data_IF_679915894439
#
_entry.id   IF_679915894439
#
_cell.length_a   1.000
_cell.length_b   1.000
_cell.length_c   1.000
_cell.angle_alpha   90.00
_cell.angle_beta   90.00
_cell.angle_gamma   90.00
#
_symmetry.space_group_name_H-M   'P 1'
#
loop_
_entity.id
_entity.type
_entity.pdbx_description
1 polymer ?
#
# COMPACT_ATOMS: atom_id res chain seq x y z
N UNK A 1 -24.61 1.06 1.12
CA UNK A 1 -23.15 2.55 0.96
C UNK A 1 -23.17 3.83 1.79
N UNK A 2 -22.19 3.70 2.69
CA UNK A 2 -22.30 4.59 3.79
C UNK A 2 -21.49 6.19 3.69
N UNK A 3 -22.36 7.66 3.57
CA UNK A 3 -21.67 8.58 3.94
C UNK A 3 -20.89 8.54 5.22
N UNK A 4 -19.90 8.47 4.88
CA UNK A 4 -19.22 8.10 6.64
C UNK A 4 -18.56 9.48 7.19
N UNK A 5 -18.52 9.87 8.61
CA UNK A 5 -17.91 10.97 9.04
C UNK A 5 -16.40 10.41 9.30
N UNK A 6 -15.55 11.14 9.37
CA UNK A 6 -13.84 11.24 9.76
C UNK A 6 -13.77 10.22 10.98
N UNK A 7 -14.36 10.36 12.11
CA UNK A 7 -14.48 9.96 12.94
C UNK A 7 -14.66 8.30 12.68
N UNK A 8 -15.49 7.64 11.87
CA UNK A 8 -15.47 6.35 11.69
C UNK A 8 -14.46 5.26 10.76
N UNK A 9 -13.20 6.39 10.20
CA UNK A 9 -12.41 5.99 9.90
C UNK A 9 -11.57 5.90 10.62
N UNK A 10 -11.00 4.78 11.08
CA UNK A 10 -9.96 4.38 11.70
C UNK A 10 -9.60 5.33 13.38
N UNK A 11 -10.55 5.84 13.96
CA UNK A 11 -10.45 6.67 15.01
C UNK A 11 -9.80 8.00 14.69
N UNK A 12 -10.13 8.99 13.55
CA UNK A 12 -9.86 10.25 13.30
C UNK A 12 -10.80 11.19 13.53
N UNK A 13 -10.37 12.05 14.80
CA UNK A 13 -11.09 13.16 14.53
C UNK A 13 -10.63 14.17 13.43
N UNK A 14 -11.77 15.13 13.38
CA UNK A 14 -10.96 16.32 12.05
C UNK A 14 -10.29 17.49 13.09
N UNK A 15 -10.11 17.51 14.68
CA UNK A 15 -9.30 17.68 14.91
C UNK A 15 -7.93 17.22 15.18
N UNK A 16 -7.77 15.92 15.25
CA UNK A 16 -6.41 14.92 14.76
C UNK A 16 -5.90 15.09 13.58
N UNK A 17 -6.33 15.27 12.74
CA UNK A 17 -6.09 15.30 11.02
C UNK A 17 -5.45 17.19 11.00
N UNK A 18 -5.84 18.08 11.25
CA UNK A 18 -6.06 19.58 11.62
C UNK A 18 -4.49 19.56 12.34
N UNK A 19 -4.12 18.67 13.27
CA UNK A 19 -3.28 19.03 14.40
C UNK A 19 -1.97 18.15 13.49
N UNK A 20 -2.31 16.86 13.12
CA UNK A 20 -1.22 16.09 12.63
C UNK A 20 -0.85 16.67 10.94
N UNK A 21 -1.76 17.93 10.15
CA UNK A 21 -0.84 18.50 8.89
C UNK A 21 -0.22 19.90 9.68
N UNK A 22 -0.43 20.34 11.01
CA UNK A 22 0.33 21.40 11.71
C UNK A 22 1.53 20.92 12.07
N UNK A 23 1.49 19.86 12.42
CA UNK A 23 3.03 19.69 12.65
C UNK A 23 3.36 19.08 12.05
N UNK A 24 3.43 18.30 10.66
CA UNK A 24 4.17 17.56 9.89
C UNK A 24 4.41 18.97 8.99
N UNK A 25 3.79 19.51 8.91
CA UNK A 25 4.32 21.00 7.88
C UNK A 25 5.43 22.10 9.02
N UNK A 26 5.15 22.08 10.19
CA UNK A 26 6.26 22.37 10.83
C UNK A 26 7.00 22.18 11.00
N UNK A 27 7.30 20.53 10.35
CA UNK A 27 8.73 19.77 10.71
C UNK A 27 9.79 20.40 9.82
N UNK A 28 9.31 21.52 8.69
CA UNK A 28 10.05 22.19 7.70
C UNK A 28 10.97 22.95 8.22
N UNK A 29 10.55 23.66 9.29
CA UNK A 29 10.68 24.78 9.91
C UNK A 29 12.05 24.63 10.81
N UNK A 30 12.61 23.45 10.98
CA UNK A 30 13.74 22.59 11.91
C UNK A 30 14.29 21.68 11.42
N UNK A 31 15.48 22.62 10.47
CA UNK A 31 15.83 21.19 9.04
C UNK A 31 17.13 20.15 9.96
N UNK A 32 17.81 21.46 10.37
CA UNK A 32 18.73 20.34 11.34
C UNK A 32 18.09 19.84 12.79
N UNK A 33 17.03 19.34 12.55
CA UNK A 33 16.10 17.83 13.20
C UNK A 33 15.66 16.99 12.25
N UNK A 34 16.12 15.86 12.16
CA UNK A 34 15.66 14.87 11.81
C UNK A 34 14.12 14.06 11.87
N UNK A 35 13.53 14.67 13.53
CA UNK A 35 12.39 14.24 13.60
C UNK A 35 11.84 15.35 14.31
N UNK A 36 10.47 15.66 15.09
CA UNK A 36 10.17 16.38 15.98
C UNK A 36 9.06 15.26 16.89
N UNK A 37 9.31 15.16 18.23
CA UNK A 37 8.09 14.88 18.83
C UNK A 37 7.86 16.06 19.84
N UNK A 38 6.01 16.00 19.63
CA UNK A 38 5.00 16.63 20.50
C UNK A 38 4.60 16.05 20.95
N UNK A 39 4.61 15.94 22.68
CA UNK A 39 4.12 15.18 23.31
C UNK A 39 3.21 16.38 24.48
N UNK A 40 2.23 16.53 24.84
CA UNK A 40 1.84 17.74 25.46
C UNK A 40 1.19 16.47 26.58
N UNK A 41 1.39 16.63 27.83
CA UNK A 41 0.84 16.28 28.81
C UNK A 41 -1.17 16.24 29.07
N UNK A 42 -1.45 17.05 28.07
CA UNK A 42 -2.84 17.39 28.38
C UNK A 42 -3.70 16.60 27.26
N UNK A 43 -2.93 15.89 26.55
CA UNK A 43 -3.44 15.31 25.21
C UNK A 43 -2.77 13.71 25.33
N UNK A 44 -3.62 13.12 24.77
CA UNK A 44 -3.80 11.22 25.20
C UNK A 44 -2.32 11.07 23.98
N UNK A 45 -2.32 11.85 23.42
CA UNK A 45 -1.59 11.88 21.46
C UNK A 45 -0.32 12.16 21.43
N UNK A 46 0.62 11.04 21.07
CA UNK A 46 2.03 11.82 20.96
C UNK A 46 2.41 11.96 19.24
N UNK A 47 3.12 12.75 18.75
CA UNK A 47 3.47 12.99 17.56
C UNK A 47 4.34 13.20 17.16
N UNK A 48 4.64 12.22 16.43
CA UNK A 48 6.35 11.95 15.64
C UNK A 48 6.13 12.86 14.40
N UNK A 49 6.61 13.81 13.94
CA UNK A 49 6.78 14.13 12.88
C UNK A 49 8.01 14.61 12.23
N UNK A 50 8.24 13.46 11.25
CA UNK A 50 9.34 13.61 10.57
C UNK A 50 9.77 14.89 9.20
N UNK A 51 11.25 14.88 9.19
CA UNK A 51 11.46 16.00 8.33
C UNK A 51 11.57 15.73 7.46
N UNK A 52 11.00 16.69 5.74
CA UNK A 52 10.93 16.00 4.76
C UNK A 52 12.69 16.33 4.19
N UNK A 53 12.89 16.20 2.56
CA UNK A 53 14.19 16.41 2.21
C UNK A 53 13.96 17.10 0.42
N UNK A 54 14.48 17.69 0.34
CA UNK A 54 14.51 18.26 -1.23
C UNK A 54 15.26 18.12 -2.06
N UNK A 55 16.28 16.69 -1.84
CA UNK A 55 17.48 16.67 -2.76
C UNK A 55 16.88 15.04 -3.61
N UNK A 56 17.42 15.43 -4.76
CA UNK A 56 16.74 13.84 -5.77
C UNK A 56 17.65 12.76 -5.17
N UNK A 57 18.63 13.01 -4.74
CA UNK A 57 19.96 12.15 -4.11
C UNK A 57 18.99 10.92 -2.49
N UNK A 58 17.97 11.79 -2.19
CA UNK A 58 17.57 10.94 -0.72
C UNK A 58 16.11 10.62 -1.59
N UNK A 59 15.43 10.60 -2.56
CA UNK A 59 14.31 9.87 -3.42
C UNK A 59 15.19 8.81 -3.96
N UNK A 60 16.35 8.97 -4.69
CA UNK A 60 16.94 8.17 -6.04
C UNK A 60 17.96 7.57 -5.89
N UNK A 61 18.59 6.62 -4.74
CA UNK A 61 19.78 6.22 -4.52
C UNK A 61 20.82 5.37 -5.68
N UNK A 62 19.98 5.04 -6.69
CA UNK A 62 20.08 3.82 -8.05
C UNK A 62 19.20 4.31 -8.53
N UNK A 63 19.42 3.78 -9.84
CA UNK A 63 18.67 4.12 -11.17
C UNK A 63 18.41 2.19 -11.12
N UNK A 64 16.92 2.13 -11.56
CA UNK A 64 16.19 3.26 -12.34
C UNK A 64 14.84 3.77 -10.84
N UNK A 65 14.62 3.54 -10.44
CA UNK A 65 14.02 3.47 -9.11
C UNK A 65 14.03 3.89 -7.52
N UNK A 66 15.17 3.53 -7.25
CA UNK A 66 16.08 3.70 -6.18
C UNK A 66 14.86 2.89 -5.11
N UNK A 67 15.21 1.43 -5.54
CA UNK A 67 14.40 0.39 -4.75
C UNK A 67 15.55 -0.34 -4.40
N UNK A 68 15.10 -1.11 -2.87
CA UNK A 68 16.44 -1.94 -2.16
C UNK A 68 15.39 -3.13 -1.75
N UNK A 69 15.63 -4.42 -1.28
CA UNK A 69 15.07 -5.14 -1.20
C UNK A 69 15.01 -5.21 0.53
N UNK A 70 13.99 -5.40 1.19
CA UNK A 70 13.85 -5.03 2.72
C UNK A 70 15.13 -6.23 3.66
N UNK A 71 15.53 -7.16 2.89
CA UNK A 71 16.78 -7.65 3.68
C UNK A 71 17.66 -7.01 3.76
N UNK A 72 18.29 -6.41 2.80
CA UNK A 72 19.47 -5.03 3.03
C UNK A 72 19.44 -4.22 4.23
N UNK A 73 18.43 -4.25 5.16
CA UNK A 73 18.23 -3.22 6.64
C UNK A 73 17.70 -4.62 7.71
N UNK A 74 18.63 -4.31 8.70
CA UNK A 74 18.61 -5.31 9.70
C UNK A 74 17.42 -4.83 10.82
N UNK A 75 16.58 -3.39 10.28
CA UNK A 75 15.58 -2.77 11.47
C UNK A 75 14.48 -3.79 10.60
N UNK A 76 14.25 -4.15 9.50
CA UNK A 76 12.75 -4.39 8.46
C UNK A 76 13.35 -5.76 8.50
N UNK A 77 14.29 -5.84 8.19
CA UNK A 77 14.56 -7.62 8.73
C UNK A 77 15.98 -8.16 9.83
N UNK A 78 15.50 -8.51 10.95
CA UNK A 78 16.67 -8.61 11.85
C UNK A 78 17.48 -10.09 11.60
N UNK A 79 18.52 -9.64 11.36
CA UNK A 79 19.38 -11.00 10.86
C UNK A 79 19.56 -12.36 11.81
N UNK A 80 19.18 -13.42 11.24
CA UNK A 80 19.36 -14.11 11.10
C UNK A 80 19.05 -15.04 10.16
N UNK A 81 19.70 -16.42 9.57
CA UNK A 81 19.48 -16.59 8.35
C UNK A 81 18.42 -16.96 7.21
N UNK A 82 16.87 -16.70 8.38
CA UNK A 82 15.69 -16.90 8.38
C UNK A 82 14.82 -15.72 7.80
N UNK A 83 15.00 -16.16 6.09
CA UNK A 83 13.69 -15.26 5.96
C UNK A 83 12.69 -14.72 6.12
N UNK A 84 12.47 -16.08 6.86
CA UNK A 84 10.89 -16.24 8.05
C UNK A 84 10.57 -15.21 8.98
N UNK A 85 11.80 -14.21 9.16
CA UNK A 85 11.60 -13.30 10.43
C UNK A 85 11.04 -11.80 9.98
N UNK A 86 10.65 -11.56 8.93
CA UNK A 86 9.83 -10.30 8.44
C UNK A 86 8.54 -10.67 8.23
N UNK A 87 7.64 -9.99 8.40
CA UNK A 87 6.54 -10.06 7.99
C UNK A 87 5.96 -8.78 6.52
N UNK A 88 7.12 -8.22 5.99
CA UNK A 88 7.36 -8.04 4.92
C UNK A 88 7.25 -8.84 3.90
N UNK A 89 6.72 -10.36 3.45
CA UNK A 89 6.87 -11.13 2.27
C UNK A 89 5.70 -11.46 2.03
N UNK A 90 5.89 -11.94 0.56
CA UNK A 90 4.44 -12.80 0.15
C UNK A 90 4.94 -14.40 0.64
N UNK A 91 4.19 -15.01 1.31
CA UNK A 91 4.55 -16.41 1.84
C UNK A 91 4.41 -17.08 1.35
N UNK A 92 3.44 -17.55 0.35
CA UNK A 92 3.41 -18.29 -0.41
C UNK A 92 4.68 -18.03 -1.81
N UNK A 93 4.88 -17.17 -2.06
CA UNK A 93 5.94 -17.36 -3.25
C UNK A 93 7.46 -17.02 -2.34
N UNK A 94 7.31 -16.92 -1.54
CA UNK A 94 8.49 -16.64 -0.68
C UNK A 94 9.49 -15.23 -1.31
N UNK A 95 8.90 -14.44 -1.55
CA UNK A 95 9.69 -13.43 -2.29
C UNK A 95 9.17 -11.86 -1.28
N UNK A 96 10.51 -11.16 -0.38
CA UNK A 96 10.55 -10.36 0.21
C UNK A 96 9.85 -9.12 -0.71
N UNK A 97 9.06 -8.19 -0.08
CA UNK A 97 9.14 -6.48 0.11
C UNK A 97 10.24 -6.08 -0.72
N UNK A 98 9.98 -4.72 -1.75
CA UNK A 98 10.66 -3.99 -1.92
C UNK A 98 10.56 -2.73 -1.44
N UNK A 99 11.97 -1.92 -0.87
CA UNK A 99 10.95 -0.43 -0.73
C UNK A 99 11.81 0.73 -1.61
N UNK A 100 11.78 2.19 -0.93
CA UNK A 100 12.50 3.25 -1.69
C UNK A 100 13.94 3.00 -0.87
N UNK A 101 15.08 2.89 -1.24
CA UNK A 101 16.41 2.82 -0.58
C UNK A 101 16.46 4.27 0.16
N UNK A 102 16.17 5.35 -0.52
CA UNK A 102 16.74 6.68 0.40
C UNK A 102 15.84 6.75 1.30
N UNK A 103 14.38 6.51 1.50
CA UNK A 103 13.86 6.97 2.50
C UNK A 103 14.27 5.96 4.13
N UNK A 104 14.40 4.56 3.60
CA UNK A 104 15.08 3.37 4.21
C UNK A 104 16.24 3.85 4.67
N UNK A 105 17.20 4.43 4.28
CA UNK A 105 18.61 4.58 4.75
C UNK A 105 18.30 6.27 5.48
N UNK A 106 17.25 7.00 5.47
CA UNK A 106 17.29 8.49 5.68
C UNK A 106 16.56 7.93 7.75
N UNK A 107 15.49 6.82 7.42
CA UNK A 107 15.37 6.46 8.61
C UNK A 107 16.47 5.50 9.85
N UNK A 108 16.90 4.80 8.54
CA UNK A 108 18.20 4.58 9.75
C UNK A 108 18.96 5.24 10.19
N UNK A 109 19.10 6.58 9.38
CA UNK A 109 20.38 7.33 10.36
C UNK A 109 19.30 8.39 11.65
N UNK A 110 17.82 7.91 10.92
CA UNK A 110 17.46 8.61 12.53
C UNK A 110 17.02 8.03 14.06
N UNK A 111 17.12 6.71 13.30
CA UNK A 111 17.08 6.00 15.08
C UNK A 111 18.46 5.49 15.11
N UNK A 112 19.58 5.74 14.82
CA UNK A 112 21.05 6.03 15.22
C UNK A 112 20.80 6.83 15.76
N UNK A 113 20.70 7.82 15.31
CA UNK A 113 21.38 9.34 15.68
C UNK A 113 20.52 9.93 17.03
N UNK A 114 19.16 9.70 17.10
CA UNK A 114 18.18 9.83 18.19
C UNK A 114 17.54 9.10 18.12
N UNK A 115 17.72 7.85 19.71
CA UNK A 115 17.16 6.28 19.22
C UNK A 115 15.52 7.04 19.79
N UNK A 116 14.41 6.95 18.61
CA UNK A 116 13.45 6.64 18.74
C UNK A 116 12.87 5.80 20.11
N UNK A 117 14.14 5.24 19.94
CA UNK A 117 13.92 3.53 21.19
C UNK A 117 14.28 4.47 22.59
N UNK A 118 14.72 5.41 23.17
CA UNK A 118 14.75 5.97 24.10
C UNK A 118 13.43 6.16 24.67
N UNK A 119 13.06 6.63 23.36
CA UNK A 119 11.00 7.02 23.61
C UNK A 119 10.34 6.03 24.08
N UNK A 120 10.85 4.46 24.35
CA UNK A 120 9.92 3.23 24.47
C UNK A 120 8.55 3.54 25.97
N UNK A 121 9.27 4.74 26.92
CA UNK A 121 7.97 4.44 28.02
C UNK A 121 7.20 5.77 27.37
N UNK A 122 7.19 6.37 26.19
CA UNK A 122 5.87 7.32 25.22
C UNK A 122 4.73 5.84 24.67
N UNK A 123 5.14 4.63 24.61
CA UNK A 123 4.34 3.50 23.49
C UNK A 123 3.17 2.76 24.47
N UNK A 124 3.29 3.40 25.89
CA UNK A 124 2.51 2.67 26.44
C UNK A 124 1.66 3.52 27.23
N UNK A 125 0.13 3.09 26.87
CA UNK A 125 -0.64 3.77 27.03
C UNK A 125 -1.38 5.21 26.19
N UNK A 126 -0.76 5.32 25.25
CA UNK A 126 -0.78 6.88 24.40
C UNK A 126 -1.16 6.15 23.06
N UNK A 127 -1.77 7.08 22.04
CA UNK A 127 -1.84 7.28 20.39
C UNK A 127 -1.03 7.60 20.30
N UNK A 128 0.16 6.68 19.45
CA UNK A 128 1.47 7.02 18.76
C UNK A 128 0.87 7.41 17.30
N UNK A 129 0.96 8.93 16.96
CA UNK A 129 0.54 9.14 15.55
C UNK A 129 2.40 9.45 14.67
N UNK A 130 2.73 8.46 13.65
CA UNK A 130 3.69 8.62 13.16
C UNK A 130 2.89 9.65 11.39
N UNK A 131 4.11 11.04 11.04
CA UNK A 131 3.51 11.81 10.49
C UNK A 131 4.49 12.55 9.58
N UNK A 132 4.41 12.82 8.20
CA UNK A 132 5.24 13.82 7.91
C UNK A 132 4.56 14.36 6.28
N UNK A 133 5.10 15.61 6.02
CA UNK A 133 4.66 15.61 4.59
C UNK A 133 6.25 15.60 3.80
N UNK A 134 5.20 15.68 2.46
CA UNK A 134 6.44 15.02 1.61
C UNK A 134 7.46 14.07 1.75
N UNK A 135 8.61 13.85 1.41
CA UNK A 135 9.33 12.99 1.61
C UNK A 135 9.84 12.22 2.98
N UNK A 136 9.13 13.10 4.08
CA UNK A 136 9.15 13.03 5.69
C UNK A 136 7.69 11.80 5.77
N UNK A 137 6.79 12.28 5.20
CA UNK A 137 5.66 11.07 5.02
C UNK A 137 6.20 9.25 4.90
N UNK A 138 7.17 9.58 3.95
CA UNK A 138 7.36 8.04 3.39
C UNK A 138 8.33 7.44 4.70
N UNK A 139 9.32 8.53 5.24
CA UNK A 139 9.82 8.31 6.53
C UNK A 139 8.95 7.75 7.61
N UNK A 140 8.26 8.27 8.11
CA UNK A 140 6.86 8.21 8.69
C UNK A 140 5.98 6.46 8.51
N UNK A 141 5.65 6.37 7.17
CA UNK A 141 5.17 4.87 6.71
C UNK A 141 6.53 4.21 7.16
N UNK A 142 7.92 3.78 6.68
CA UNK A 142 8.75 3.11 6.95
C UNK A 142 8.80 2.93 8.86
N UNK A 143 8.92 4.35 9.62
CA UNK A 143 8.82 4.03 10.88
C UNK A 143 7.98 3.56 11.77
N UNK A 144 6.34 3.63 11.06
CA UNK A 144 5.48 2.76 11.73
C UNK A 144 5.30 1.29 11.44
N UNK A 145 6.30 1.09 10.02
CA UNK A 145 6.33 -0.33 9.68
C UNK A 145 7.32 -0.97 10.88
N UNK A 146 8.04 -0.48 11.13
CA UNK A 146 9.44 -0.95 11.97
C UNK A 146 8.95 -1.05 13.27
N UNK A 147 7.81 0.33 13.44
CA UNK A 147 7.22 0.25 15.20
C UNK A 147 6.70 -1.03 15.10
N UNK A 148 5.76 -1.61 14.14
CA UNK A 148 4.70 -2.79 13.87
C UNK A 148 5.46 -4.03 14.26
N UNK A 149 6.57 -4.23 13.20
CA UNK A 149 7.73 -5.48 13.74
C UNK A 149 8.14 -5.33 14.84
N UNK A 150 8.71 -4.35 15.67
CA UNK A 150 9.63 -4.71 16.68
C UNK A 150 8.70 -4.67 18.39
N UNK A 151 7.20 -4.31 18.38
CA UNK A 151 6.27 -4.10 19.38
C UNK A 151 4.73 -4.96 19.24
N UNK A 152 4.55 -4.61 18.29
CA UNK A 152 3.33 -5.72 18.21
C UNK A 152 3.81 -7.54 18.37
N UNK A 153 3.30 -7.38 19.35
CA UNK A 153 3.11 -8.73 19.82
C UNK A 153 2.05 -9.12 20.10
N UNK A 154 1.27 -10.38 20.10
CA UNK A 154 0.23 -10.95 20.43
C UNK A 154 -0.97 -10.70 21.88
N UNK A 155 0.59 -10.61 22.46
CA UNK A 155 0.28 -10.51 23.74
C UNK A 155 0.20 -9.67 24.82
N UNK A 156 0.26 -8.20 24.22
CA UNK A 156 0.09 -7.03 25.04
C UNK A 156 -0.88 -6.02 24.44
N UNK A 157 -1.99 -5.66 25.35
CA UNK A 157 -2.65 -4.52 24.68
C UNK A 157 -2.08 -3.26 24.41
N UNK A 158 -1.62 -3.05 23.51
CA UNK A 158 -1.21 -1.72 23.01
C UNK A 158 -1.83 -1.27 22.07
N UNK A 159 -2.27 -0.07 22.04
CA UNK A 159 -3.09 1.04 20.96
C UNK A 159 -1.99 1.22 19.47
N UNK A 160 -2.50 0.57 19.07
CA UNK A 160 -1.60 0.62 17.11
C UNK A 160 -1.62 1.61 17.11
N UNK A 161 -0.59 2.03 16.22
CA UNK A 161 0.01 3.92 16.09
C UNK A 161 -0.69 4.05 14.83
N UNK A 162 -1.27 5.46 14.54
CA UNK A 162 -1.53 5.84 13.05
C UNK A 162 -0.69 6.62 12.71
N UNK A 163 -0.52 6.34 11.34
CA UNK A 163 0.42 6.85 10.25
C UNK A 163 -0.50 7.55 9.56
N UNK A 164 -0.32 9.33 9.53
CA UNK A 164 -1.12 10.19 8.43
C UNK A 164 0.01 10.92 7.95
N UNK A 165 -0.16 10.66 6.50
CA UNK A 165 1.53 11.31 5.93
C UNK A 165 0.47 12.80 5.05
N UNK A 166 1.10 13.49 4.09
CA UNK A 166 0.25 14.47 3.40
C UNK A 166 1.42 14.66 2.07
N UNK A 167 0.83 14.83 1.15
CA UNK A 167 1.86 14.58 0.10
C UNK A 167 2.95 13.66 -0.64
N UNK A 168 2.75 12.53 0.60
CA UNK A 168 4.25 11.52 0.87
C UNK A 168 3.90 10.78 -0.64
N UNK A 169 5.40 10.93 -0.93
CA UNK A 169 5.59 10.14 -2.57
C UNK A 169 5.32 8.55 -1.77
N UNK A 170 5.01 7.24 -3.00
CA UNK A 170 5.02 6.11 -2.72
C UNK A 170 6.33 5.36 -2.10
N UNK A 171 6.00 4.43 -0.97
CA UNK A 171 6.97 3.85 -0.15
C UNK A 171 7.78 2.44 -0.58
N UNK A 172 6.92 1.41 -0.67
CA UNK A 172 6.69 0.18 -1.38
C UNK A 172 6.63 0.00 -2.67
N UNK A 173 6.89 -1.81 -2.87
CA UNK A 173 6.20 -2.37 -4.08
C UNK A 173 4.72 -2.67 -3.56
N UNK A 174 4.10 -4.12 -4.60
CA UNK A 174 2.99 -4.28 -4.30
C UNK A 174 2.92 -5.58 -3.44
N UNK A 175 4.29 -6.27 -2.87
CA UNK A 175 4.43 -7.04 -2.03
C UNK A 175 4.26 -6.57 -0.77
N UNK A 176 4.61 -5.25 -0.61
CA UNK A 176 5.05 -4.32 0.81
C UNK A 176 3.37 -3.89 1.40
N UNK A 177 2.56 -3.88 0.47
CA UNK A 177 1.24 -3.28 0.64
C UNK A 177 0.25 -4.86 0.69
N UNK A 178 0.61 -5.94 0.36
CA UNK A 178 -0.04 -7.22 0.47
C UNK A 178 0.21 -7.72 1.90
N UNK A 179 1.80 -7.65 2.25
CA UNK A 179 1.88 -7.99 3.81
C UNK A 179 1.40 -7.14 4.76
N UNK A 180 1.41 -5.70 3.83
CA UNK A 180 0.80 -4.80 5.29
C UNK A 180 -1.37 -5.10 5.18
N UNK A 181 -1.33 -5.63 4.42
CA UNK A 181 -3.24 -6.51 4.38
C UNK A 181 -3.17 -7.13 5.33
N UNK A 182 -2.91 -8.03 4.63
CA UNK A 182 -2.20 -9.46 5.28
C UNK A 182 -2.71 -9.67 6.78
N UNK A 183 -1.38 -8.62 7.14
CA UNK A 183 -1.46 -8.77 9.14
C UNK A 183 -2.17 -7.56 9.17
N UNK A 184 -3.25 -7.41 9.07
CA UNK A 184 -4.43 -6.07 9.16
C UNK A 184 -3.71 -4.49 9.54
N UNK A 185 -2.57 -4.17 9.13
CA UNK A 185 -1.91 -3.35 8.94
C UNK A 185 -2.27 -1.93 8.55
N UNK A 186 -2.44 -2.04 6.76
CA UNK A 186 -3.03 -1.53 5.80
C UNK A 186 -3.99 -0.05 6.41
N UNK A 187 -5.35 -0.32 7.04
CA UNK A 187 -6.08 0.14 7.68
C UNK A 187 -5.66 1.48 8.91
N UNK A 188 -4.36 1.28 9.29
CA UNK A 188 -4.19 2.15 10.22
C UNK A 188 -2.75 3.33 9.39
N UNK A 189 -2.77 3.27 7.66
CA UNK A 189 -1.72 3.86 7.34
C UNK A 189 -2.91 5.36 6.40
N UNK A 190 -2.87 6.43 6.36
CA UNK A 190 -3.69 7.41 6.04
C UNK A 190 -2.70 8.45 5.28
N UNK A 191 -3.21 8.52 3.79
CA UNK A 191 -2.28 9.55 2.96
C UNK A 191 -3.52 10.66 2.48
N UNK A 192 -3.46 11.62 2.32
CA UNK A 192 -3.53 12.85 2.14
C UNK A 192 -2.96 13.29 0.68
N UNK A 193 -3.88 13.46 -0.15
CA UNK A 193 -3.29 13.83 -1.73
C UNK A 193 -4.37 14.75 -2.23
N UNK A 194 -3.86 15.94 -2.02
CA UNK A 194 -4.24 17.12 -3.21
C UNK A 194 -4.25 16.53 -4.75
N UNK A 195 -5.43 17.08 -5.64
CA UNK A 195 -5.45 16.70 -6.41
C UNK A 195 -4.38 16.72 -7.78
N UNK A 196 -3.94 17.71 -7.23
CA UNK A 196 -2.74 18.12 -8.73
C UNK A 196 -0.95 18.15 -8.03
N UNK A 197 -1.44 17.33 -6.98
CA UNK A 197 0.11 17.09 -5.91
C UNK A 197 0.60 16.41 -7.34
N UNK A 198 2.32 16.84 -7.13
CA UNK A 198 2.97 15.60 -8.18
C UNK A 198 3.71 14.70 -7.19
N UNK A 199 4.12 15.02 -6.24
CA UNK A 199 4.96 14.09 -5.22
C UNK A 199 4.62 12.76 -4.94
N UNK A 200 3.05 12.86 -4.89
CA UNK A 200 3.07 11.25 -4.53
C UNK A 200 3.06 10.73 -6.16
N UNK A 201 3.11 11.15 -7.01
CA UNK A 201 3.45 10.59 -8.65
C UNK A 201 4.72 10.72 -9.07
N UNK A 202 6.03 10.65 -8.29
CA UNK A 202 7.07 11.51 -8.50
C UNK A 202 8.21 9.76 -8.74
N UNK A 203 7.55 8.60 -8.32
CA UNK A 203 8.44 7.60 -7.85
C UNK A 203 7.55 6.72 -8.92
N UNK A 204 6.81 7.11 -9.79
CA UNK A 204 6.07 6.57 -11.00
C UNK A 204 6.35 6.28 -11.83
N UNK A 205 8.00 7.27 -12.18
CA UNK A 205 8.68 7.59 -13.37
C UNK A 205 10.12 7.38 -12.87
N UNK A 206 11.03 6.46 -13.92
CA UNK A 206 12.36 6.52 -13.84
C UNK A 206 13.07 7.69 -13.36
N UNK A 207 13.90 7.65 -12.76
CA UNK A 207 14.86 8.70 -12.81
C UNK A 207 15.73 9.29 -14.03
N UNK A 208 16.41 8.18 -15.25
CA UNK A 208 16.85 8.59 -16.58
C UNK A 208 16.09 9.51 -16.77
N UNK A 209 14.82 9.57 -16.89
CA UNK A 209 13.91 10.24 -17.68
C UNK A 209 13.28 11.68 -17.27
N UNK A 210 13.58 11.73 -16.05
CA UNK A 210 13.49 13.31 -15.26
C UNK A 210 14.54 13.91 -14.51
N UNK A 211 15.63 13.00 -13.97
CA UNK A 211 16.47 13.63 -13.02
C UNK A 211 16.88 15.17 -13.21
N UNK A 212 17.20 15.48 -14.35
CA UNK A 212 17.54 17.14 -14.49
C UNK A 212 16.58 17.85 -13.73
N UNK A 213 15.05 17.92 -14.50
CA UNK A 213 14.35 18.21 -13.92
C UNK A 213 14.21 18.18 -12.40
N UNK A 214 13.97 16.72 -12.08
CA UNK A 214 13.80 16.65 -10.88
C UNK A 214 14.60 17.41 -9.35
N UNK A 215 15.65 17.90 -10.10
CA UNK A 215 16.70 18.53 -9.01
C UNK A 215 16.53 20.11 -8.92
N UNK A 216 15.90 20.41 -10.07
CA UNK A 216 15.52 21.83 -10.17
C UNK A 216 14.18 21.96 -9.84
N UNK A 217 13.29 20.96 -9.92
CA UNK A 217 12.07 21.48 -9.03
C UNK A 217 12.10 21.08 -7.50
N UNK A 218 12.93 20.10 -6.98
CA UNK A 218 13.03 20.23 -5.90
C UNK A 218 13.41 21.30 -4.87
N UNK A 219 14.67 21.84 -5.61
CA UNK A 219 14.95 23.63 -5.51
C UNK A 219 13.93 24.41 -5.36
N UNK A 220 12.69 24.52 -6.34
CA UNK A 220 11.89 25.28 -5.96
C UNK A 220 10.74 25.05 -5.08
N UNK A 221 10.47 23.91 -5.05
CA UNK A 221 10.08 23.54 -3.66
C UNK A 221 10.66 23.69 -2.25
N UNK A 222 11.77 23.72 -2.32
CA UNK A 222 12.40 24.11 -1.19
C UNK A 222 12.72 25.62 -0.90
N UNK A 223 12.61 26.44 -1.65
CA UNK A 223 12.77 28.07 -1.90
C UNK A 223 11.29 28.33 -2.03
N UNK A 224 9.90 27.58 -1.75
CA UNK A 224 8.69 28.02 -2.01
C UNK A 224 8.06 29.32 -0.60
N UNK A 225 9.77 28.84 0.44
CA UNK A 225 9.39 30.30 1.73
C UNK A 225 9.38 31.33 1.53
N UNK A 226 10.23 31.78 0.51
CA UNK A 226 10.98 33.12 0.27
C UNK A 226 10.49 34.01 -1.15
N UNK A 227 10.03 33.08 -2.08
CA UNK A 227 9.44 33.90 -3.56
C UNK A 227 8.41 32.93 -4.02
N UNK A 228 7.18 33.53 -4.54
CA UNK A 228 6.42 32.63 -5.96
C UNK A 228 7.55 32.08 -6.55
N UNK A 229 6.73 30.87 -6.98
CA UNK A 229 7.63 30.54 -8.10
C UNK A 229 7.42 30.91 -9.31
N UNK A 230 8.51 32.16 -9.51
CA UNK A 230 8.40 32.51 -10.95
C UNK A 230 9.62 32.26 -12.02
N UNK A 231 10.18 31.60 -11.46
CA UNK A 231 11.38 30.53 -11.81
C UNK A 231 11.10 29.40 -12.90
N UNK A 232 10.53 29.47 -14.14
CA UNK A 232 10.48 28.23 -14.52
C UNK A 232 9.75 27.32 -15.23
N UNK A 233 8.97 27.95 -15.50
CA UNK A 233 7.12 27.22 -15.56
C UNK A 233 7.71 26.29 -16.84
N UNK A 234 8.75 26.17 -17.86
CA UNK A 234 8.60 25.32 -18.59
C UNK A 234 9.33 24.63 -18.36
N UNK A 235 10.27 23.77 -17.25
CA UNK A 235 11.04 22.84 -16.61
C UNK A 235 9.61 21.80 -15.40
N UNK A 236 9.16 22.95 -14.87
CA UNK A 236 8.10 22.37 -13.91
C UNK A 236 6.69 21.60 -15.35
N UNK A 237 6.43 22.47 -16.05
CA UNK A 237 5.79 21.53 -17.77
C UNK A 237 6.44 20.84 -18.29
N UNK A 238 7.70 19.91 -18.21
CA UNK A 238 8.60 19.19 -18.95
C UNK A 238 8.37 18.33 -17.93
N UNK A 239 8.75 18.60 -16.51
CA UNK A 239 8.76 17.51 -15.43
C UNK A 239 7.03 16.99 -15.43
N UNK A 240 6.82 17.33 -15.20
CA UNK A 240 4.73 17.20 -15.04
C UNK A 240 4.69 16.10 -16.27
N UNK A 241 5.11 16.57 -17.41
CA UNK A 241 4.59 15.31 -18.54
C UNK A 241 5.19 14.09 -18.48
N UNK A 242 6.89 14.61 -18.08
CA UNK A 242 7.58 13.08 -18.15
C UNK A 242 7.01 12.32 -16.98
N UNK A 243 6.59 12.65 -15.88
CA UNK A 243 6.16 12.00 -14.76
C UNK A 243 4.45 11.71 -14.95
N UNK A 244 3.85 12.40 -15.65
CA UNK A 244 2.68 11.46 -16.30
C UNK A 244 2.41 10.81 -16.95
N UNK A 245 3.44 11.01 -18.07
CA UNK A 245 4.02 9.77 -18.87
C UNK A 245 3.89 8.53 -18.04
N UNK A 246 4.85 8.67 -17.51
CA UNK A 246 5.03 7.24 -16.67
C UNK A 246 4.46 6.87 -15.85
N UNK A 247 3.59 7.55 -15.45
CA UNK A 247 2.45 7.26 -14.07
C UNK A 247 1.11 6.67 -15.59
N UNK A 248 0.59 7.11 -16.08
CA UNK A 248 -0.07 6.39 -17.37
C UNK A 248 0.41 5.09 -17.67
N UNK A 249 1.96 4.94 -18.72
CA UNK A 249 2.43 3.22 -18.50
C UNK A 249 2.15 2.50 -17.14
N UNK A 250 2.23 3.35 -16.29
CA UNK A 250 2.31 2.42 -14.50
C UNK A 250 0.51 1.90 -14.73
N UNK A 251 0.07 3.03 -14.96
CA UNK A 251 -1.31 2.43 -14.59
C UNK A 251 -1.93 1.78 -15.73
N UNK A 252 -1.78 2.19 -16.83
CA UNK A 252 -2.19 0.94 -18.12
C UNK A 252 -2.07 -0.02 -18.04
N UNK A 253 -0.40 -0.36 -17.36
CA UNK A 253 0.28 -1.50 -17.59
C UNK A 253 -1.06 -2.72 -16.59
N UNK A 254 -1.18 -1.79 -15.76
CA UNK A 254 -2.02 -2.77 -14.15
C UNK A 254 -3.48 -2.52 -14.72
N UNK A 255 -4.12 -1.96 -14.99
CA UNK A 255 -5.18 -2.24 -16.02
C UNK A 255 -5.14 -3.39 -17.01
N UNK A 256 -4.39 -3.41 -17.46
CA UNK A 256 -4.15 -4.75 -18.56
C UNK A 256 -4.36 -5.70 -17.45
N UNK A 257 -3.54 -5.71 -16.84
CA UNK A 257 -3.55 -7.60 -15.73
C UNK A 257 -4.96 -7.21 -15.28
N UNK A 258 -5.08 -6.22 -14.42
CA UNK A 258 -6.68 -6.41 -13.68
C UNK A 258 -7.80 -6.83 -14.70
N UNK A 259 -8.13 -6.49 -16.06
CA UNK A 259 -8.65 -7.05 -17.00
C UNK A 259 -8.73 -8.24 -17.59
N UNK A 260 -7.48 -8.67 -17.15
CA UNK A 260 -7.51 -10.26 -17.48
C UNK A 260 -7.12 -10.56 -18.89
N UNK A 261 -6.41 -9.38 -19.06
CA UNK A 261 -5.53 -9.57 -20.76
C UNK A 261 -4.29 -10.68 -20.62
N UNK A 262 -4.19 -11.48 -21.03
CA UNK A 262 -3.11 -12.73 -20.70
C UNK A 262 -2.44 -12.45 -22.57
N UNK A 263 -2.50 -11.43 -22.81
CA UNK A 263 -1.75 -11.10 -24.30
C UNK A 263 -0.20 -11.46 -23.74
N UNK A 264 0.74 -12.07 -24.22
CA UNK A 264 2.05 -12.21 -24.08
C UNK A 264 2.80 -11.08 -24.37
N UNK A 265 2.27 -10.39 -25.02
CA UNK A 265 2.92 -8.37 -25.74
C UNK A 265 3.07 -7.86 -24.28
N UNK A 266 2.12 -7.92 -23.18
CA UNK A 266 2.39 -7.21 -22.52
C UNK A 266 3.63 -7.44 -21.62
N UNK A 267 3.66 -9.37 -21.32
CA UNK A 267 4.71 -9.07 -20.78
C UNK A 267 6.21 -8.76 -21.38
N UNK A 268 6.34 -8.85 -23.09
CA UNK A 268 7.32 -8.16 -23.97
C UNK A 268 7.69 -6.72 -24.23
N UNK A 269 6.03 -6.08 -23.70
CA UNK A 269 6.82 -4.50 -23.62
C UNK A 269 7.48 -4.54 -22.84
N UNK A 270 6.62 -4.54 -21.61
CA UNK A 270 7.55 -4.63 -20.01
C UNK A 270 8.65 -4.98 -20.23
N UNK A 271 8.99 -5.67 -21.08
CA UNK A 271 10.55 -6.20 -20.88
C UNK A 271 11.35 -4.65 -21.30
N UNK A 272 10.56 -4.00 -22.14
CA UNK A 272 11.63 -3.16 -23.05
C UNK A 272 10.75 -1.36 -21.91
N UNK A 273 10.21 -1.33 -21.26
CA UNK A 273 9.79 -0.08 -20.70
C UNK A 273 9.93 -0.31 -19.07
N UNK A 274 10.95 0.16 -18.55
CA UNK A 274 11.08 0.53 -16.86
C UNK A 274 9.72 1.10 -16.31
N UNK A 275 9.36 -0.22 -15.89
CA UNK A 275 7.74 0.30 -14.97
C UNK A 275 8.09 0.52 -13.14
N UNK A 276 7.50 1.60 -12.92
CA UNK A 276 7.65 1.66 -11.52
C UNK A 276 7.50 0.42 -10.54
N UNK A 277 8.14 0.28 -9.76
CA UNK A 277 7.63 -0.99 -8.84
C UNK A 277 6.79 -0.67 -7.89
N UNK A 278 6.59 0.61 -7.31
CA UNK A 278 6.37 1.48 -6.16
C UNK A 278 4.80 1.31 -6.33
N UNK A 279 4.17 0.74 -5.12
CA UNK A 279 2.43 0.91 -5.06
C UNK A 279 1.59 1.61 -4.07
N UNK A 280 0.56 1.72 -4.14
CA UNK A 280 -0.17 2.72 -2.74
C UNK A 280 -0.46 1.39 -2.00
N UNK A 281 -0.11 2.16 -0.42
CA UNK A 281 -0.09 1.27 0.27
C UNK A 281 -1.44 1.98 1.64
N UNK A 282 -1.87 1.16 1.87
CA UNK A 282 -3.06 1.69 3.25
C UNK A 282 -4.20 2.41 2.35
N UNK A 283 -4.75 3.86 2.75
CA UNK A 283 -6.09 4.19 2.64
C UNK A 283 -5.48 5.55 2.20
N UNK A 284 -6.07 6.26 1.22
CA UNK A 284 -5.94 7.54 0.31
C UNK A 284 -6.77 8.39 0.50
N UNK A 285 -6.87 9.60 1.06
CA UNK A 285 -7.91 10.71 0.93
C UNK A 285 -7.75 11.46 -0.15
N UNK A 286 -8.34 11.81 -1.60
CA UNK A 286 -8.11 12.33 -2.30
C UNK A 286 -8.66 13.68 -2.18
N UNK A 287 -8.41 14.71 -1.94
CA UNK A 287 -9.08 15.99 -2.05
C UNK A 287 -9.27 16.85 -3.50
N UNK A 288 -10.77 16.62 -3.48
CA UNK A 288 -11.13 17.47 -4.76
C UNK A 288 -11.06 19.20 -4.93
N UNK A 289 -11.10 19.70 -6.35
CA UNK A 289 -10.96 21.05 -6.33
C UNK A 289 -12.45 21.91 -5.75
N UNK A 290 -13.32 21.33 -5.40
CA UNK A 290 -14.60 20.99 -5.12
C UNK A 290 -14.32 21.44 -3.40
N UNK A 291 -13.63 21.09 -2.81
CA UNK A 291 -13.05 20.72 -1.05
C UNK A 291 -14.06 19.39 -0.55
N UNK A 292 -14.04 18.50 -1.34
CA UNK A 292 -14.84 16.95 -0.92
C UNK A 292 -13.78 16.57 -0.89
N UNK A 293 -13.67 15.37 0.18
CA UNK A 293 -12.83 14.21 0.61
C UNK A 293 -13.40 13.43 -0.22
N UNK A 294 -12.55 12.37 -0.87
CA UNK A 294 -12.91 10.88 -1.46
C UNK A 294 -11.67 9.82 -0.75
N UNK A 295 -11.94 9.28 0.07
CA UNK A 295 -11.84 8.16 0.51
C UNK A 295 -11.48 7.03 -0.27
N UNK A 296 -10.29 6.08 -0.68
CA UNK A 296 -10.32 4.86 -1.17
C UNK A 296 -9.13 3.64 -0.37
N UNK A 297 -9.55 2.50 -0.74
CA UNK A 297 -8.64 1.55 0.39
C UNK A 297 -8.07 0.69 -0.91
N UNK A 298 -8.90 0.34 -2.28
CA UNK A 298 -7.83 -0.53 -2.84
C UNK A 298 -6.70 -0.24 -3.76
N UNK A 299 -5.81 -0.52 -3.27
CA UNK A 299 -4.57 -0.01 -4.06
C UNK A 299 -4.57 -0.22 -5.66
N UNK A 300 -5.32 -0.69 -6.36
CA UNK A 300 -4.96 -0.59 -7.77
C UNK A 300 -5.55 0.86 -8.43
N UNK A 301 -7.20 0.94 -7.28
CA UNK A 301 -8.06 1.60 -7.89
C UNK A 301 -7.11 3.13 -7.63
N UNK A 302 -6.77 3.20 -6.45
CA UNK A 302 -5.64 4.53 -6.09
C UNK A 302 -4.85 4.52 -6.89
N UNK A 303 -3.85 3.96 -7.63
CA UNK A 303 -3.24 3.87 -8.77
C UNK A 303 -3.58 4.78 -9.70
N UNK A 304 -4.73 3.87 -9.95
CA UNK A 304 -5.52 4.75 -11.42
C UNK A 304 -5.72 5.84 -11.01
N UNK A 305 -6.60 6.38 -9.61
CA UNK A 305 -6.67 7.57 -9.61
C UNK A 305 -5.18 8.51 -9.40
N UNK A 306 -4.22 8.01 -9.00
CA UNK A 306 -2.74 9.23 -8.94
C UNK A 306 -2.56 9.33 -10.68
N UNK A 307 -2.85 8.56 -11.34
CA UNK A 307 -3.30 8.68 -12.78
C UNK A 307 -4.30 9.92 -13.70
N UNK A 308 -5.58 9.34 -13.09
CA UNK A 308 -6.87 9.97 -13.92
C UNK A 308 -7.04 11.61 -12.91
N UNK A 309 -7.13 11.63 -11.45
CA UNK A 309 -6.84 12.72 -11.22
C UNK A 309 -6.57 14.26 -11.62
N UNK A 310 -5.45 13.72 -12.16
CA UNK A 310 -4.34 14.68 -12.51
C UNK A 310 -4.20 14.39 -13.86
N UNK A 311 -5.28 14.48 -14.58
CA UNK A 311 -4.94 14.16 -16.29
C UNK A 311 -5.13 15.81 -16.73
N UNK A 312 -4.59 16.75 -17.58
CA UNK A 312 -4.72 17.22 -19.16
C UNK A 312 -5.80 17.06 -19.31
N UNK A 313 -6.95 18.18 -18.97
CA UNK A 313 -7.42 18.05 -20.26
C UNK A 313 -7.82 18.31 -21.68
N UNK A 314 -7.11 19.28 -21.53
CA UNK A 314 -5.97 19.95 -23.17
C UNK A 314 -5.09 20.51 -22.86
N UNK A 315 -4.21 20.39 -23.82
CA UNK A 315 -2.34 21.02 -23.99
C UNK A 315 -2.17 22.46 -23.66
N UNK A 316 -3.44 23.14 -24.27
CA UNK A 316 -3.56 24.33 -22.81
C UNK A 316 -3.12 24.68 -22.06
N UNK A 317 -4.04 23.31 -20.76
CA UNK A 317 -3.95 23.38 -19.20
C UNK A 317 -2.26 23.39 -19.44
N UNK A 318 -1.12 22.97 -19.66
CA UNK A 318 -0.35 22.31 -19.32
C UNK A 318 1.04 23.20 -18.45
N UNK A 319 0.52 24.81 -18.71
CA UNK A 319 1.45 25.44 -17.76
C UNK A 319 0.32 25.76 -16.58
N UNK A 320 -0.03 25.64 -16.51
CA UNK A 320 -1.18 26.37 -15.18
C UNK A 320 -1.50 25.21 -14.53
N UNK A 321 -1.49 23.80 -14.70
CA UNK A 321 -1.49 22.40 -14.30
C UNK A 321 -0.81 22.22 -13.46
N UNK A 322 0.91 22.54 -14.13
CA UNK A 322 2.00 22.36 -13.48
C UNK A 322 2.23 23.30 -12.81
N UNK A 323 2.55 24.46 -12.58
CA UNK A 323 2.17 25.52 -11.56
C UNK A 323 1.11 25.00 -10.35
N UNK A 324 -0.33 24.44 -10.81
CA UNK A 324 -1.15 24.01 -9.68
C UNK A 324 -0.20 22.67 -8.89
N UNK A 325 0.37 22.01 -9.69
CA UNK A 325 0.94 20.50 -9.31
C UNK A 325 1.71 20.40 -7.99
N UNK A 326 2.51 21.64 -8.29
CA UNK A 326 3.55 22.24 -7.29
C UNK A 326 3.30 23.35 -6.05
N UNK A 327 2.02 24.14 -6.43
CA UNK A 327 1.14 24.87 -5.46
C UNK A 327 0.56 23.67 -4.36
N UNK A 328 -0.43 22.97 -4.92
CA UNK A 328 -1.02 22.08 -4.38
C UNK A 328 -0.24 21.14 -3.40
N UNK A 329 1.21 21.06 -3.56
CA UNK A 329 1.98 20.03 -2.83
C UNK A 329 2.43 20.92 -1.19
N UNK A 330 1.95 22.28 -1.17
CA UNK A 330 2.13 23.13 -0.20
C UNK A 330 1.04 23.44 0.74
N UNK A 331 -0.29 23.56 -0.16
CA UNK A 331 -1.59 24.14 0.49
C UNK A 331 -2.61 23.03 1.38
N UNK A 332 -1.79 22.01 1.75
CA UNK A 332 -2.34 20.75 2.47
C UNK A 332 -3.04 22.00 3.75
N UNK A 333 -2.83 22.81 4.73
CA UNK A 333 -2.97 22.96 5.71
C UNK A 333 -4.77 24.01 5.62
N UNK A 334 -3.99 25.11 4.47
CA UNK A 334 -5.67 25.70 4.18
C UNK A 334 -6.50 25.01 3.30
N UNK A 335 -6.49 24.07 2.57
CA UNK A 335 -7.43 23.16 1.97
C UNK A 335 -8.07 22.25 2.46
N UNK A 336 -7.31 21.60 3.71
CA UNK A 336 -7.90 20.88 4.20
C UNK A 336 -8.90 21.40 5.39
N UNK A 337 -8.38 22.38 6.14
CA UNK A 337 -9.13 22.84 7.30
C UNK A 337 -10.61 23.46 6.42
N UNK A 338 -10.99 23.98 5.07
CA UNK A 338 -12.21 23.88 4.72
C UNK A 338 -12.67 22.76 3.95
N UNK A 339 -12.36 21.12 3.96
CA UNK A 339 -12.60 20.57 3.17
C UNK A 339 -13.07 19.48 4.60
N UNK A 340 -12.22 19.37 5.58
CA UNK A 340 -13.05 18.53 6.71
C UNK A 340 -14.24 18.89 7.59
N UNK A 341 -14.44 19.82 7.26
CA UNK A 341 -16.17 20.08 7.69
C UNK A 341 -17.33 19.72 6.75
N UNK A 342 -16.97 18.74 5.71
CA UNK A 342 -17.68 18.73 4.99
C UNK A 342 -17.61 16.54 4.29
N UNK A 343 -19.04 15.83 4.52
CA UNK A 343 -18.75 14.66 4.69
C UNK A 343 -18.20 13.76 3.39
N UNK A 344 -17.60 12.45 3.68
CA UNK A 344 -16.54 11.89 3.53
C UNK A 344 -17.36 10.90 2.43
N UNK A 345 -16.79 10.99 0.98
CA UNK A 345 -17.41 10.00 0.26
C UNK A 345 -16.38 9.18 0.17
N UNK A 346 -16.48 7.49 0.49
CA UNK A 346 -15.91 6.42 0.14
C UNK A 346 -16.20 5.98 -1.25
N UNK A 347 -15.24 6.28 -2.02
CA UNK A 347 -14.84 5.92 -3.22
C UNK A 347 -14.56 4.27 -3.53
N UNK A 348 -15.74 3.08 -3.09
CA UNK A 348 -15.79 2.24 -3.36
C UNK A 348 -15.47 1.81 -5.08
N UNK A 349 -14.63 1.08 -5.42
CA UNK A 349 -14.51 0.67 -6.60
C UNK A 349 -15.75 0.20 -7.52
N UNK A 350 -16.58 1.07 -8.20
CA UNK A 350 -18.17 0.93 -8.84
C UNK A 350 -18.19 -0.41 -8.68
N UNK A 351 -19.74 -1.24 -8.61
CA UNK A 351 -20.08 -2.17 -8.78
C UNK A 351 -20.94 -2.13 -9.84
N UNK A 352 -21.06 -3.35 -10.85
CA UNK A 352 -22.45 -3.22 -12.03
C UNK A 352 -23.72 -3.40 -11.77
N UNK A 353 -24.09 -3.35 -10.92
CA UNK A 353 -25.78 -3.08 -10.21
C UNK A 353 -25.60 -1.69 -10.41
N UNK A 354 -26.69 -1.24 -11.12
CA UNK A 354 -26.44 0.29 -12.10
C UNK A 354 -26.79 1.46 -10.98
N UNK A 355 -26.95 2.39 -11.40
CA UNK A 355 -27.44 3.96 -10.61
C UNK A 355 -28.46 3.42 -9.98
N UNK A 356 -27.78 3.35 -8.35
CA UNK A 356 -28.80 3.17 -7.26
C UNK A 356 -28.79 5.13 -7.17
N UNK A 357 -29.55 5.24 -6.20
CA UNK A 357 -29.78 6.45 -5.22
C UNK A 357 -28.91 6.86 -4.47
N UNK A 358 -28.01 5.30 -4.35
CA UNK A 358 -26.93 5.66 -3.31
C UNK A 358 -25.35 5.86 -4.03
N UNK A 359 -25.67 5.89 -5.48
CA UNK A 359 -24.47 6.03 -5.90
C UNK A 359 -23.94 7.38 -6.69
N UNK A 360 -24.78 8.21 -6.13
CA UNK A 360 -24.98 9.57 -6.52
C UNK A 360 -23.81 10.17 -5.94
N UNK A 361 -23.89 10.32 -4.20
CA UNK A 361 -22.98 11.21 -4.45
C UNK A 361 -21.40 10.81 -4.56
N UNK A 362 -21.07 9.47 -4.74
CA UNK A 362 -19.77 8.80 -5.46
C UNK A 362 -19.43 9.25 -6.68
N UNK A 363 -20.97 9.17 -7.78
CA UNK A 363 -20.54 9.58 -9.07
C UNK A 363 -19.58 10.99 -8.94
N UNK A 364 -20.57 12.13 -8.15
CA UNK A 364 -20.42 13.41 -7.85
C UNK A 364 -18.89 13.56 -7.67
N UNK A 365 -18.62 12.96 -6.31
CA UNK A 365 -17.06 12.96 -6.26
C UNK A 365 -16.06 12.55 -7.07
N UNK A 366 -16.46 11.82 -8.07
CA UNK A 366 -15.54 11.20 -8.99
C UNK A 366 -15.28 12.29 -10.55
N UNK A 367 -16.88 12.58 -10.52
CA UNK A 367 -16.74 13.98 -11.63
C UNK A 367 -15.98 15.22 -10.80
N UNK A 368 -15.71 15.39 -9.37
CA UNK A 368 -15.03 16.30 -8.68
C UNK A 368 -13.95 16.11 -8.88
N UNK A 369 -13.41 14.95 -8.94
CA UNK A 369 -12.16 14.53 -9.60
C UNK A 369 -11.54 14.59 -10.88
N UNK A 370 -12.38 14.87 -11.54
CA UNK A 370 -12.50 15.08 -13.53
C UNK A 370 -12.02 13.73 -13.78
N UNK A 371 -12.66 12.36 -13.53
CA UNK A 371 -12.54 11.02 -13.89
C UNK A 371 -13.35 11.28 -15.49
N UNK A 372 -12.41 11.01 -16.36
CA UNK A 372 -13.03 10.48 -17.22
C UNK A 372 -13.67 8.92 -17.46
N UNK A 373 -14.37 8.76 -18.78
CA UNK A 373 -15.39 6.89 -18.69
C UNK A 373 -14.07 6.23 -18.60
N UNK A 374 -13.10 5.90 -19.18
CA UNK A 374 -12.05 5.55 -19.25
C UNK A 374 -11.30 4.95 -17.82
N UNK A 375 -11.04 6.17 -16.80
CA UNK A 375 -10.83 6.02 -15.73
C UNK A 375 -11.98 5.40 -14.80
N UNK A 376 -13.21 5.55 -14.84
CA UNK A 376 -14.68 4.57 -14.40
C UNK A 376 -14.32 3.40 -14.89
N UNK A 377 -13.79 3.18 -15.77
CA UNK A 377 -14.44 1.46 -16.59
C UNK A 377 -12.65 1.06 -15.46
N UNK A 378 -11.88 1.71 -15.30
CA UNK A 378 -10.25 0.99 -14.84
C UNK A 378 -11.04 1.17 -13.01
N UNK A 379 -11.65 1.61 -12.72
CA UNK A 379 -11.62 1.59 -11.27
C UNK A 379 -13.25 0.56 -11.27
N UNK A 380 -13.97 0.34 -11.64
CA UNK A 380 -14.86 -1.33 -11.96
C UNK A 380 -14.08 -2.41 -11.91
N UNK A 381 -13.03 -2.08 -12.97
CA UNK A 381 -12.08 -3.28 -13.34
C UNK A 381 -11.14 -3.90 -11.31
N UNK A 382 -10.69 -2.92 -11.09
CA UNK A 382 -10.28 -2.94 -9.82
C UNK A 382 -11.13 -3.33 -8.62
N UNK A 383 -12.23 -3.38 -8.99
CA UNK A 383 -13.23 -3.89 -7.93
C UNK A 383 -14.06 -4.98 -8.19
N UNK A 384 -14.15 -5.61 -9.56
CA UNK A 384 -14.52 -6.59 -9.50
C UNK A 384 -13.51 -7.74 -9.79
N UNK A 385 -12.23 -7.16 -9.97
CA UNK A 385 -11.08 -7.87 -9.01
C UNK A 385 -11.27 -8.20 -7.85
N UNK A 386 -11.76 -7.23 -6.93
CA UNK A 386 -11.05 -7.56 -5.25
C UNK A 386 -12.49 -8.60 -5.05
N UNK A 387 -13.93 -8.28 -5.77
CA UNK A 387 -15.37 -8.89 -5.45
C UNK A 387 -14.50 -10.43 -6.17
N UNK A 388 -13.76 -10.79 -7.64
CA UNK A 388 -13.17 -12.39 -7.72
C UNK A 388 -12.74 -12.54 -7.10
N UNK A 389 -11.35 -12.14 -6.28
CA UNK A 389 -10.56 -12.81 -4.77
C UNK A 389 -11.50 -13.38 -3.89
N UNK A 390 -12.72 -12.47 -3.49
CA UNK A 390 -13.87 -12.90 -2.05
C UNK A 390 -14.39 -13.80 -3.11
N UNK A 391 -14.77 -14.31 -3.74
CA UNK A 391 -15.99 -15.34 -4.66
C UNK A 391 -14.75 -16.45 -4.62
N UNK A 392 -13.36 -16.21 -5.09
CA UNK A 392 -12.73 -17.29 -5.36
C UNK A 392 -12.28 -17.68 -3.46
N UNK A 393 -12.39 -16.72 -2.90
CA UNK A 393 -11.94 -17.35 -1.19
C UNK A 393 -12.97 -18.29 -0.84
N UNK A 394 -14.47 -17.86 -1.28
CA UNK A 394 -15.72 -18.72 -0.83
C UNK A 394 -15.80 -19.48 -1.55
N UNK A 395 -15.54 -20.31 -2.94
CA UNK A 395 -15.18 -21.32 -3.25
C UNK A 395 -13.84 -22.01 -2.82
N UNK A 396 -13.05 -21.37 -2.40
CA UNK A 396 -11.85 -22.55 -1.36
C UNK A 396 -12.38 -22.92 -0.38
N UNK A 397 -13.21 -22.06 1.22
CA UNK A 397 -13.88 -22.49 2.17
C UNK A 397 -14.94 -23.58 1.99
N UNK A 398 -15.39 -23.43 0.52
CA UNK A 398 -16.74 -24.57 0.41
C UNK A 398 -15.94 -25.86 0.85
N UNK A 399 -14.71 -25.85 0.03
CA UNK A 399 -13.71 -27.55 -0.07
C UNK A 399 -13.23 -27.81 1.35
N UNK A 400 -13.31 -26.97 2.19
CA UNK A 400 -13.02 -27.51 3.92
C UNK A 400 -13.10 -28.43 4.05
N UNK A 401 -15.04 -28.80 4.12
CA UNK A 401 -15.44 -30.23 4.44
C UNK A 401 -14.71 -31.35 3.72
N UNK A 402 -14.02 -31.46 2.21
CA UNK A 402 -13.55 -32.26 1.34
C UNK A 402 -12.37 -32.59 2.05
N UNK A 403 -11.23 -31.20 2.31
CA UNK A 403 -10.52 -31.98 2.69
C UNK A 403 -10.16 -32.10 4.41
N UNK A 404 -11.00 -32.28 5.14
CA UNK A 404 -11.81 -32.61 6.05
C UNK A 404 -12.09 -34.25 6.07
N UNK A 405 -12.62 -34.69 5.05
CA UNK A 405 -12.87 -35.95 5.04
C UNK A 405 -11.92 -36.89 4.63
N UNK A 406 -11.32 -36.20 4.05
CA UNK A 406 -10.47 -37.10 3.28
C UNK A 406 -9.06 -36.57 3.95
N UNK A 407 -8.29 -36.34 4.62
CA UNK A 407 -7.87 -36.16 5.63
C UNK A 407 -7.94 -37.30 7.04
N UNK A 408 -9.39 -37.78 7.60
CA UNK A 408 -10.01 -38.39 8.06
C UNK A 408 -9.46 -39.94 7.62
N UNK A 409 -10.36 -40.00 6.40
CA UNK A 409 -9.85 -41.14 6.03
C UNK A 409 -8.36 -41.82 5.87
N UNK A 410 -7.64 -40.86 5.61
CA UNK A 410 -6.41 -40.77 5.54
C UNK A 410 -5.66 -41.62 7.00
N UNK A 411 -5.93 -40.88 7.71
CA UNK A 411 -5.93 -41.10 9.40
C UNK A 411 -6.35 -42.62 9.62
N UNK A 412 -7.72 -42.84 9.32
CA UNK A 412 -7.98 -44.00 9.44
C UNK A 412 -7.02 -44.87 8.71
N UNK A 413 -7.09 -44.97 7.33
CA UNK A 413 -5.95 -46.00 6.85
C UNK A 413 -4.58 -45.86 7.56
N UNK A 414 -4.07 -44.73 8.27
CA UNK A 414 -2.84 -44.94 8.64
C UNK A 414 -3.07 -45.65 10.26
N UNK A 415 -4.38 -46.12 10.72
CA UNK A 415 -4.61 -46.32 11.82
C UNK A 415 -4.52 -48.27 11.81
N UNK A 416 -5.41 -48.40 10.50
CA UNK A 416 -5.64 -49.67 10.35
C UNK A 416 -3.80 -50.22 9.56
N UNK A 417 -3.24 -49.47 9.20
CA UNK A 417 -1.84 -50.54 8.83
C UNK A 417 -0.76 -50.06 9.81
N UNK A 418 -1.26 -49.63 10.61
CA UNK A 418 -0.50 -49.96 11.99
C UNK A 418 -0.40 -51.00 13.01
N UNK A 419 -1.18 -51.93 12.28
CA UNK A 419 -1.80 -53.14 12.68
C UNK A 419 -1.09 -53.99 11.43
N UNK A 420 -0.10 -53.84 10.82
CA UNK A 420 0.11 -54.65 9.89
C UNK A 420 1.63 -54.27 10.16
N UNK A 421 2.45 -55.09 9.71
CA UNK A 421 4.12 -55.22 10.09
C UNK A 421 4.81 -54.45 9.56
N UNK A 422 4.49 -53.62 8.42
CA UNK A 422 4.98 -52.73 7.77
C UNK A 422 4.54 -50.90 7.73
N UNK A 423 3.67 -51.05 8.77
CA UNK A 423 3.52 -49.83 8.80
C UNK A 423 2.95 -49.24 7.64
N UNK A 424 1.92 -47.57 7.51
CA UNK A 424 1.54 -47.38 6.46
C UNK A 424 1.79 -46.63 5.41
N UNK A 425 3.53 -46.53 5.30
CA UNK A 425 4.28 -45.65 4.51
C UNK A 425 4.43 -46.70 3.24
N UNK A 426 5.02 -47.91 3.98
CA UNK A 426 5.72 -49.03 3.32
C UNK A 426 4.22 -49.88 2.76
N UNK A 427 3.32 -49.62 3.31
CA UNK A 427 2.00 -50.28 2.70
C UNK A 427 1.45 -49.34 1.65
N UNK A 428 1.85 -48.51 1.88
CA UNK A 428 1.19 -47.57 0.78
C UNK A 428 2.35 -47.58 -0.53
N UNK A 429 3.62 -47.74 -0.15
CA UNK A 429 4.49 -47.86 -1.44
C UNK A 429 4.28 -49.11 -2.15
N UNK A 430 4.21 -50.18 -1.49
CA UNK A 430 4.12 -51.42 -1.82
C UNK A 430 2.64 -51.48 -2.80
N UNK A 431 1.50 -51.13 -2.21
CA UNK A 431 0.12 -50.76 -2.92
C UNK A 431 -0.69 -52.09 -3.31
N UNK A 432 -0.71 -52.89 -2.07
CA UNK A 432 -0.84 -54.60 -2.59
C UNK A 432 -2.71 -54.42 -2.40
N UNK A 433 -2.88 -53.76 -1.10
CA UNK A 433 -4.60 -54.33 -0.31
C UNK A 433 -5.10 -52.93 -1.20
N UNK A 434 -6.67 -53.16 -1.39
CA UNK A 434 -7.68 -52.14 -1.62
C UNK A 434 -7.83 -50.81 -0.79
N UNK A 435 -7.41 -51.53 -0.06
CA UNK A 435 -7.21 -50.30 1.02
C UNK A 435 -5.94 -49.11 0.88
N UNK A 436 -4.88 -49.45 0.47
CA UNK A 436 -3.96 -48.60 -0.65
C UNK A 436 -4.26 -47.77 -1.56
N UNK A 437 -5.15 -48.58 -2.35
CA UNK A 437 -5.52 -48.17 -3.47
C UNK A 437 -6.73 -46.41 -3.19
N UNK A 438 -7.32 -46.91 -2.35
CA UNK A 438 -8.22 -45.67 -1.71
C UNK A 438 -7.63 -44.48 -1.11
N UNK A 439 -6.70 -45.08 -0.54
CA UNK A 439 -5.80 -43.99 0.32
C UNK A 439 -5.19 -43.31 -0.69
N UNK A 440 -4.28 -44.02 -1.78
CA UNK A 440 -3.76 -42.94 -2.87
C UNK A 440 -4.81 -42.19 -3.99
N UNK A 441 -6.55 -42.54 -3.98
CA UNK A 441 -7.72 -41.77 -4.37
C UNK A 441 -8.04 -40.55 -3.98
N UNK A 442 -7.75 -41.03 -2.30
CA UNK A 442 -8.07 -39.83 -1.23
C UNK A 442 -6.77 -38.46 -1.32
N UNK A 443 -5.58 -39.29 -1.14
CA UNK A 443 -4.44 -38.08 -1.59
C UNK A 443 -3.96 -37.39 -3.06
N UNK A 444 -4.99 -37.92 -3.81
CA UNK A 444 -4.99 -37.47 -5.25
C UNK A 444 -5.90 -36.30 -5.30
N UNK A 445 -7.04 -36.46 -4.83
CA UNK A 445 -8.02 -36.06 -4.60
C UNK A 445 -7.76 -34.45 -3.71
N UNK A 446 -7.20 -34.44 -2.49
CA UNK A 446 -6.54 -33.89 -1.52
C UNK A 446 -5.56 -33.14 -2.55
N UNK A 447 -4.47 -33.86 -3.16
CA UNK A 447 -3.30 -32.73 -3.95
C UNK A 447 -3.96 -31.55 -4.87
N UNK A 448 -4.71 -32.10 -5.48
CA UNK A 448 -5.92 -31.52 -6.57
C UNK A 448 -6.68 -30.31 -6.08
N UNK A 449 -6.94 -30.71 -4.84
CA UNK A 449 -7.65 -29.11 -4.58
C UNK A 449 -6.34 -28.01 -3.63
N UNK A 450 -4.79 -28.66 -3.39
CA UNK A 450 -3.96 -27.99 -2.54
C UNK A 450 -3.69 -27.24 -3.69
N UNK A 451 -2.91 -27.77 -5.19
CA UNK A 451 -2.72 -27.39 -5.96
C UNK A 451 -3.74 -26.36 -6.58
N UNK A 452 -4.79 -26.27 -6.41
CA UNK A 452 -5.72 -25.15 -6.83
C UNK A 452 -5.44 -24.22 -6.24
N UNK A 453 -5.69 -24.25 -4.79
CA UNK A 453 -4.83 -22.95 -3.75
C UNK A 453 -3.76 -22.32 -4.03
N UNK A 454 -2.97 -22.64 -4.25
CA UNK A 454 -1.23 -22.54 -4.44
C UNK A 454 -1.20 -22.19 -5.70
N UNK A 455 -2.17 -22.57 -6.87
CA UNK A 455 -2.02 -21.76 -8.06
C UNK A 455 -3.00 -20.33 -7.91
N UNK A 456 -3.60 -20.27 -7.45
CA UNK A 456 -4.12 -18.81 -7.22
C UNK A 456 -3.51 -17.95 -5.90
N UNK A 457 -3.09 -18.56 -5.30
CA UNK A 457 -1.34 -17.85 -4.37
C UNK A 457 -0.61 -17.28 -4.91
N UNK A 458 -0.74 -18.20 -6.38
CA UNK A 458 0.58 -17.49 -6.57
C UNK A 458 0.43 -16.70 -7.89
N UNK A 459 -0.97 -16.76 -8.24
CA UNK A 459 -1.57 -15.23 -9.44
C UNK A 459 -2.17 -14.25 -8.58
N UNK A 460 -2.12 -14.48 -7.32
CA UNK A 460 -2.89 -13.49 -6.19
C UNK A 460 -4.49 -12.80 -6.19
N UNK A 461 -5.08 -14.51 -6.60
CA UNK A 461 -6.03 -14.46 -6.51
C UNK A 461 -6.79 -14.49 -5.73
N UNK A 462 -6.69 -14.57 -4.59
CA UNK A 462 -6.85 -14.85 -3.25
C UNK A 462 -6.66 -13.27 -2.09
N UNK A 463 -7.55 -12.97 -1.50
CA UNK A 463 -7.63 -12.16 -0.75
C UNK A 463 -6.15 -12.00 0.25
N UNK A 464 -5.59 -10.65 0.57
CA UNK A 464 -4.30 -11.04 1.17
C UNK A 464 -4.14 -11.25 2.44
N UNK A 465 -5.41 -11.71 3.24
CA UNK A 465 -5.59 -11.70 4.49
C UNK A 465 -6.01 -13.63 4.31
N UNK A 466 -6.09 -14.12 3.03
CA UNK A 466 -5.78 -15.40 3.11
C UNK A 466 -4.80 -16.72 4.02
N UNK A 467 -4.02 -16.12 3.31
CA UNK A 467 -2.59 -17.10 4.39
C UNK A 467 -2.33 -16.81 5.64
N UNK A 468 -3.12 -15.60 6.53
CA UNK A 468 -3.08 -15.62 7.69
C UNK A 468 -4.19 -16.09 8.35
N UNK A 469 -5.33 -16.72 7.84
CA UNK A 469 -6.58 -17.64 8.29
C UNK A 469 -6.11 -18.71 9.20
N UNK A 470 -5.88 -18.49 10.72
CA UNK A 470 -6.14 -19.77 11.35
C UNK A 470 -6.43 -20.91 10.75
N UNK A 471 -7.77 -21.26 10.83
CA UNK A 471 -8.36 -22.04 10.23
C UNK A 471 -7.65 -22.95 8.62
N UNK A 472 -7.25 -21.98 8.02
CA UNK A 472 -6.64 -22.84 6.94
C UNK A 472 -4.76 -23.13 6.85
N UNK A 473 -4.29 -22.25 7.95
CA UNK A 473 -3.15 -22.43 8.67
C UNK A 473 -3.09 -23.87 9.09
N UNK A 474 -4.36 -23.93 9.80
CA UNK A 474 -4.47 -25.64 10.87
C UNK A 474 -4.81 -26.57 9.81
N UNK A 475 -5.83 -26.42 8.75
CA UNK A 475 -5.92 -27.30 7.52
C UNK A 475 -4.86 -27.36 6.42
N UNK A 476 -3.83 -26.90 6.49
CA UNK A 476 -2.26 -27.00 5.59
C UNK A 476 -1.27 -27.78 6.17
N UNK A 477 -1.35 -27.38 8.17
CA UNK A 477 0.01 -28.16 8.79
C UNK A 477 -0.75 -29.09 9.34
N UNK A 478 -1.57 -29.89 9.26
CA UNK A 478 -2.85 -31.32 9.00
C UNK A 478 -2.33 -32.43 8.08
#
# INVERSE_FOLDING_TARGET
MGSFTLGEISGLSEELVKKTCLVSMAAHKSPDKLFLVENSRTSSDVFFSFTGSWSAAHCFTRQPFGEIKVDQSDLLCPKGNDKVATSLRSIGRYELATVNEGFLRRFERILVTSPLQTEKKLFWRRKIVFTGHSSGGAVAVLAKVWFLEQYLKPEKTMMLPLCVTFGSPLVGDFIFNHALTRDNWSQHFLHFVMRYDIVPRILLAPLSSMGQELEHILCLLNQKGVFPIQGSIVEASKFYKTVMRNVSAVASHAACRLMGNTNPILETVASFIELSPYRPCGTFVFCTGHRKLVLVRNADAILQLLFYSSQLCSENELKSISERSLNDHFDYLSKLQESLNKPLVEALPLSLNGVTAENIPTSSALNDLGLSDRARLCLRAAGEHEKQKLSNQQRMDSKKRNIVSGLQALEEYKTKSAFCIVGYYDAFKISKDEDDFKANVKRLELTGIWDEIIEMLNRYELPERFESRKEWIELATK
#
